data_IF_423789830061
#
_entry.id   IF_423789830061
#
_cell.length_a   1.000
_cell.length_b   1.000
_cell.length_c   1.000
_cell.angle_alpha   90.00
_cell.angle_beta   90.00
_cell.angle_gamma   90.00
#
_symmetry.space_group_name_H-M   'P 1'
#
loop_
_entity.id
_entity.type
_entity.pdbx_description
1 polymer ?
#
# COMPACT_ATOMS: atom_id res chain seq x y z
N UNK A 1 20.10 0.45 14.56
CA UNK A 1 19.35 1.94 13.62
C UNK A 1 19.34 2.84 14.71
N UNK A 2 19.41 3.65 15.20
CA UNK A 2 18.25 4.85 16.03
C UNK A 2 17.62 4.78 15.53
N UNK A 3 15.89 4.67 16.52
CA UNK A 3 15.40 4.48 17.06
C UNK A 3 14.07 5.57 16.94
N UNK A 4 13.62 6.19 16.00
CA UNK A 4 13.12 7.39 16.10
C UNK A 4 12.00 7.21 17.77
N UNK A 5 11.97 8.88 17.88
CA UNK A 5 11.01 9.22 19.11
C UNK A 5 9.35 9.68 18.49
N UNK A 6 10.08 10.97 17.25
CA UNK A 6 8.88 11.46 17.04
C UNK A 6 9.02 11.93 15.26
N UNK A 7 8.24 11.93 14.40
CA UNK A 7 8.72 12.88 13.27
C UNK A 7 7.42 13.53 13.05
N UNK A 8 7.89 14.89 12.55
CA UNK A 8 6.86 15.57 11.93
C UNK A 8 7.20 15.95 10.33
N UNK A 9 5.70 15.78 9.61
CA UNK A 9 5.63 15.90 8.15
C UNK A 9 5.12 17.02 7.68
N UNK A 10 5.82 17.91 7.31
CA UNK A 10 5.44 18.96 6.79
C UNK A 10 5.54 19.25 5.29
N UNK A 11 4.48 19.88 4.80
CA UNK A 11 4.14 19.89 3.28
C UNK A 11 3.91 21.41 2.80
N UNK A 12 4.29 21.22 1.64
CA UNK A 12 4.42 22.38 0.82
C UNK A 12 3.16 22.47 -0.61
N UNK A 13 2.56 22.85 -0.74
CA UNK A 13 1.53 22.96 -1.97
C UNK A 13 2.10 24.19 -2.35
N UNK A 14 2.03 23.91 -3.96
CA UNK A 14 2.03 24.88 -5.04
C UNK A 14 0.72 25.15 -6.06
N UNK A 15 0.17 25.87 -5.35
CA UNK A 15 -1.02 26.45 -5.91
C UNK A 15 -1.17 27.07 -6.93
N UNK A 16 -1.90 26.77 -8.04
CA UNK A 16 -1.77 27.75 -9.28
C UNK A 16 -2.97 28.90 -8.97
N UNK A 17 -2.88 30.12 -8.85
CA UNK A 17 -3.62 31.41 -8.71
C UNK A 17 -4.15 31.91 -10.14
N UNK A 18 -3.29 31.56 -10.90
CA UNK A 18 -3.87 32.48 -12.21
C UNK A 18 -2.71 31.91 -13.82
N UNK A 19 -2.91 32.26 -14.45
CA UNK A 19 -1.86 31.89 -15.40
C UNK A 19 -0.41 31.82 -16.21
N UNK A 20 -0.07 33.10 -15.10
CA UNK A 20 1.38 33.26 -14.95
C UNK A 20 2.13 31.96 -14.19
N UNK A 21 3.48 32.91 -14.97
CA UNK A 21 4.70 32.11 -13.66
C UNK A 21 4.49 32.70 -12.09
N UNK A 22 4.42 33.46 -12.23
CA UNK A 22 4.64 33.88 -10.73
C UNK A 22 3.22 33.92 -10.27
N UNK A 23 1.54 33.32 -11.27
CA UNK A 23 0.31 32.84 -9.95
C UNK A 23 0.79 31.68 -9.82
N UNK A 24 2.18 31.46 -8.84
CA UNK A 24 1.77 30.50 -7.67
C UNK A 24 2.04 30.54 -6.67
N UNK A 25 1.04 29.77 -5.79
CA UNK A 25 1.02 30.45 -4.15
C UNK A 25 1.89 29.16 -3.52
N UNK A 26 2.60 29.56 -2.66
CA UNK A 26 2.95 28.46 -1.77
C UNK A 26 2.21 28.35 -0.46
N UNK A 27 1.96 27.31 0.16
CA UNK A 27 1.18 26.74 1.18
C UNK A 27 1.99 25.96 2.19
N UNK A 28 2.72 26.15 3.05
CA UNK A 28 3.24 25.28 3.99
C UNK A 28 2.36 24.74 5.19
N UNK A 29 2.61 23.67 5.56
CA UNK A 29 1.88 22.97 6.74
C UNK A 29 2.52 21.95 7.42
N UNK A 30 2.17 21.02 9.01
CA UNK A 30 2.29 20.25 9.06
C UNK A 30 1.07 19.63 8.81
N UNK A 31 1.81 18.04 8.02
CA UNK A 31 0.38 17.25 7.46
C UNK A 31 0.07 16.10 8.65
N UNK A 32 1.43 16.39 9.32
CA UNK A 32 1.15 14.80 10.03
C UNK A 32 2.12 15.20 11.72
N UNK A 33 1.69 14.19 12.48
CA UNK A 33 2.84 14.22 13.62
C UNK A 33 2.57 12.35 14.14
N UNK A 34 3.70 12.14 14.27
CA UNK A 34 3.66 10.83 14.57
C UNK A 34 5.09 10.51 16.14
N UNK A 35 4.46 9.59 17.18
CA UNK A 35 5.06 9.61 18.07
C UNK A 35 5.04 7.54 18.28
N UNK A 36 6.50 7.70 18.50
CA UNK A 36 6.69 5.82 18.39
C UNK A 36 7.17 5.41 19.97
N UNK A 37 7.03 4.62 20.20
CA UNK A 37 7.21 3.71 21.43
C UNK A 37 9.12 3.08 21.36
N UNK A 38 9.48 3.14 21.98
CA UNK A 38 10.99 2.98 22.57
C UNK A 38 11.43 1.30 21.65
N UNK A 39 10.74 0.78 20.74
CA UNK A 39 11.09 -0.02 20.16
C UNK A 39 10.91 0.25 18.45
N UNK A 40 10.22 1.51 18.33
CA UNK A 40 9.83 2.14 16.93
C UNK A 40 8.04 1.49 16.41
N UNK A 41 7.71 1.50 17.17
CA UNK A 41 5.90 1.09 16.99
C UNK A 41 5.39 2.73 16.96
N UNK A 42 4.28 2.96 16.42
CA UNK A 42 3.90 3.74 16.19
C UNK A 42 3.20 3.88 17.57
N UNK A 43 3.23 5.07 17.98
CA UNK A 43 1.91 5.14 19.34
C UNK A 43 0.83 5.91 19.23
N UNK A 44 1.16 6.85 18.26
CA UNK A 44 0.08 8.10 18.07
C UNK A 44 0.52 8.83 16.63
N UNK A 45 -0.86 8.92 15.79
CA UNK A 45 -0.28 9.44 14.32
C UNK A 45 -1.43 10.67 14.22
N UNK A 46 -1.33 11.59 14.06
CA UNK A 46 -2.10 13.05 14.14
C UNK A 46 -2.13 13.62 12.76
N UNK A 47 -3.53 13.33 12.34
CA UNK A 47 -3.35 14.12 10.71
C UNK A 47 -3.88 15.86 11.00
N UNK A 48 -3.10 16.68 10.16
CA UNK A 48 -3.70 18.19 10.17
C UNK A 48 -4.39 18.42 8.27
N UNK A 49 -5.38 19.84 8.74
CA UNK A 49 -5.38 20.26 7.12
C UNK A 49 -4.17 21.41 7.37
N UNK A 50 -4.44 22.09 5.97
CA UNK A 50 -3.57 22.98 5.25
C UNK A 50 -4.04 24.46 6.98
N UNK A 51 -4.58 24.56 7.54
CA UNK A 51 -5.31 25.34 8.65
C UNK A 51 -4.63 25.23 9.80
N UNK A 52 -3.77 24.22 9.89
CA UNK A 52 -3.45 23.70 11.23
C UNK A 52 -4.27 23.13 12.24
N UNK A 53 -5.32 22.82 11.76
CA UNK A 53 -6.48 22.03 12.34
C UNK A 53 -6.46 20.62 12.49
N UNK A 54 -7.09 19.55 13.80
CA UNK A 54 -6.97 18.43 13.60
C UNK A 54 -8.16 17.73 12.50
N UNK A 55 -8.01 16.71 11.84
CA UNK A 55 -8.61 16.26 11.17
C UNK A 55 -9.33 14.91 11.01
N UNK A 56 -7.75 14.16 11.92
CA UNK A 56 -8.32 12.66 12.39
C UNK A 56 -7.00 12.11 13.58
N UNK A 57 -7.00 11.55 14.08
CA UNK A 57 -5.57 10.90 14.76
C UNK A 57 -6.13 9.72 15.10
N UNK A 58 -5.11 8.50 15.40
CA UNK A 58 -5.03 6.74 15.14
C UNK A 58 -3.72 6.81 16.51
N UNK A 59 -4.56 6.08 17.16
CA UNK A 59 -3.51 5.17 18.53
C UNK A 59 -3.72 4.64 18.64
N UNK A 60 -2.38 3.72 18.92
CA UNK A 60 -2.50 2.39 18.63
C UNK A 60 -1.68 1.53 20.04
N UNK A 61 -2.28 0.39 20.50
CA UNK A 61 -1.17 -0.03 21.47
C UNK A 61 -0.65 -1.52 21.24
N UNK A 62 0.51 -1.63 21.98
CA UNK A 62 0.78 -3.32 22.18
C UNK A 62 1.28 -3.96 23.11
N UNK A 63 1.43 -5.22 22.41
CA UNK A 63 1.61 -6.31 24.12
C UNK A 63 3.15 -6.31 24.09
N UNK A 64 3.43 -7.12 24.97
CA UNK A 64 5.18 -7.05 25.64
C UNK A 64 6.03 -7.82 24.33
N UNK A 65 5.25 -8.35 23.28
CA UNK A 65 6.10 -8.86 22.07
C UNK A 65 6.10 -7.89 21.01
N UNK A 66 5.54 -6.85 21.29
CA UNK A 66 5.38 -5.58 20.24
C UNK A 66 4.08 -5.66 18.97
N UNK A 67 3.22 -6.75 19.05
CA UNK A 67 1.79 -6.98 18.80
C UNK A 67 1.12 -6.15 18.95
N UNK A 68 0.25 -5.72 18.24
CA UNK A 68 -0.96 -4.50 17.99
C UNK A 68 -2.03 -5.55 18.80
N UNK A 69 -2.37 -4.95 19.73
CA UNK A 69 -3.95 -5.15 20.91
C UNK A 69 -4.57 -4.27 20.69
N UNK A 70 -4.33 -2.97 19.82
CA UNK A 70 -6.29 -2.21 19.69
C UNK A 70 -5.05 -0.90 18.89
N UNK A 71 -5.82 -0.59 18.15
CA UNK A 71 -5.60 0.75 17.11
C UNK A 71 -7.23 1.54 17.12
N UNK A 72 -7.36 2.16 17.36
CA UNK A 72 -8.28 3.61 17.28
C UNK A 72 -8.00 4.78 16.72
N UNK A 73 -9.30 4.99 15.89
CA UNK A 73 -8.98 6.39 15.10
C UNK A 73 -9.93 6.93 15.81
N UNK A 74 -9.94 8.63 15.68
CA UNK A 74 -10.59 9.68 16.10
C UNK A 74 -10.72 10.53 14.90
N UNK A 75 -12.00 11.44 15.18
CA UNK A 75 -12.24 12.67 13.92
C UNK A 75 -11.62 13.91 14.44
N UNK A 76 -12.18 14.92 13.95
CA UNK A 76 -11.71 16.04 14.12
C UNK A 76 -12.32 16.98 15.22
N UNK A 77 -12.93 16.29 15.96
CA UNK A 77 -13.75 16.31 17.36
C UNK A 77 -12.99 15.62 18.41
N UNK A 78 -12.12 15.00 18.19
CA UNK A 78 -11.75 13.84 18.99
C UNK A 78 -12.36 12.88 19.58
N UNK A 79 -13.83 12.55 19.01
CA UNK A 79 -14.82 11.33 19.01
C UNK A 79 -14.13 10.42 18.27
N UNK A 80 -14.46 8.62 19.61
CA UNK A 80 -13.81 7.90 18.89
C UNK A 80 -14.69 7.12 17.58
N UNK A 81 -13.90 7.24 16.36
CA UNK A 81 -15.27 6.66 15.18
C UNK A 81 -14.67 5.26 14.95
N UNK A 82 -13.81 5.13 15.11
CA UNK A 82 -13.31 2.87 15.05
C UNK A 82 -12.22 2.68 15.87
N UNK A 83 -12.18 1.73 16.56
CA UNK A 83 -11.48 0.82 17.22
C UNK A 83 -11.40 -0.46 16.84
N UNK A 84 -10.19 -1.01 16.78
CA UNK A 84 -9.54 -2.64 15.69
C UNK A 84 -9.35 -3.33 16.77
N UNK A 85 -9.58 -4.31 17.81
CA UNK A 85 -8.77 -5.19 18.93
C UNK A 85 -8.41 -6.52 18.18
N UNK A 86 -7.36 -6.37 18.51
CA UNK A 86 -6.29 -8.16 18.19
C UNK A 86 -6.23 -8.83 19.00
N UNK A 87 -6.59 -10.36 19.14
CA UNK A 87 -6.86 -11.59 20.11
C UNK A 87 -5.70 -12.32 19.61
N UNK A 88 -4.74 -12.57 20.16
CA UNK A 88 -3.62 -13.67 19.78
C UNK A 88 -3.64 -15.00 20.62
N UNK A 89 -3.21 -16.28 20.26
CA UNK A 89 -2.55 -17.38 20.55
C UNK A 89 -1.51 -17.12 21.78
N UNK A 90 -2.03 -18.25 22.63
CA UNK A 90 0.01 -18.05 23.29
C UNK A 90 1.14 -18.57 22.34
N UNK A 91 0.80 -18.74 21.09
CA UNK A 91 2.03 -19.39 20.13
C UNK A 91 2.13 -18.08 19.39
N UNK A 92 1.21 -17.01 19.83
CA UNK A 92 1.28 -15.59 18.62
C UNK A 92 0.83 -15.28 17.68
N UNK A 93 -0.33 -16.68 17.44
CA UNK A 93 -1.49 -16.54 16.29
C UNK A 93 -2.47 -15.40 16.25
N UNK A 94 -2.65 -14.71 15.23
CA UNK A 94 -4.11 -13.57 15.28
C UNK A 94 -5.32 -14.75 15.00
N UNK A 95 -6.02 -15.02 16.25
CA UNK A 95 -7.20 -15.71 16.47
C UNK A 95 -8.65 -15.12 16.29
N UNK A 96 -8.29 -13.50 16.25
CA UNK A 96 -9.09 -12.47 15.93
C UNK A 96 -8.99 -11.29 15.87
N UNK A 97 -10.02 -10.64 15.05
CA UNK A 97 -9.75 -9.05 14.80
C UNK A 97 -11.12 -8.82 14.71
N UNK A 98 -11.69 -7.40 16.08
CA UNK A 98 -12.80 -6.68 16.03
C UNK A 98 -12.79 -5.80 15.85
N UNK A 99 -13.53 -5.08 15.08
CA UNK A 99 -13.71 -3.33 14.58
C UNK A 99 -15.46 -3.38 15.32
N UNK A 100 -15.27 -1.96 16.26
CA UNK A 100 -15.68 -1.02 16.53
C UNK A 100 -15.90 0.05 16.37
N UNK A 101 -17.63 0.80 16.34
CA UNK A 101 -17.85 1.92 15.86
C UNK A 101 -18.78 2.72 17.07
N UNK A 102 -17.87 3.06 17.45
CA UNK A 102 -18.07 3.28 19.44
C UNK A 102 -18.65 2.81 20.23
N UNK A 103 -19.44 2.76 21.17
CA UNK A 103 -19.19 1.64 22.57
C UNK A 103 -20.55 0.63 22.55
N UNK A 104 -20.05 -0.62 22.39
CA UNK A 104 -20.99 -1.69 22.14
C UNK A 104 -20.33 -3.05 22.00
N UNK A 105 -21.04 -3.88 21.10
CA UNK A 105 -20.69 -5.00 20.62
C UNK A 105 -19.50 -4.39 19.46
N UNK A 106 -18.58 -5.39 18.61
CA UNK A 106 -17.99 -5.12 17.33
C UNK A 106 -18.98 -5.16 16.43
N UNK A 107 -18.85 -4.33 15.49
CA UNK A 107 -19.80 -4.08 14.56
C UNK A 107 -19.71 -5.31 13.33
N UNK A 108 -18.39 -5.35 13.47
CA UNK A 108 -17.31 -6.53 12.36
C UNK A 108 -16.82 -7.36 12.90
N UNK A 109 -16.68 -8.72 12.67
CA UNK A 109 -15.47 -9.39 13.60
C UNK A 109 -14.88 -10.36 12.42
N UNK A 110 -13.57 -10.88 12.47
CA UNK A 110 -12.70 -11.70 11.46
C UNK A 110 -12.10 -12.58 12.56
N UNK A 111 -12.71 -14.32 12.28
CA UNK A 111 -11.96 -15.26 13.47
C UNK A 111 -11.05 -15.94 12.40
N UNK A 112 -9.73 -16.38 13.05
CA UNK A 112 -9.01 -16.71 11.40
C UNK A 112 -8.46 -18.32 12.25
N UNK A 113 -8.59 -18.96 11.58
CA UNK A 113 -8.60 -20.83 12.29
C UNK A 113 -7.78 -21.44 11.06
N UNK A 114 -6.57 -22.00 12.23
CA UNK A 114 -5.33 -22.61 11.65
C UNK A 114 -5.72 -23.81 12.29
N UNK A 115 -4.52 -25.03 11.02
CA UNK A 115 -4.79 -26.49 11.06
C UNK A 115 -3.40 -26.50 10.97
N UNK A 116 -2.62 -27.97 11.68
CA UNK A 116 -1.37 -27.82 11.42
C UNK A 116 -0.32 -26.75 11.37
N UNK A 117 -0.75 -25.23 11.97
CA UNK A 117 0.07 -24.41 11.98
C UNK A 117 -0.06 -23.26 10.61
N UNK A 118 -0.65 -23.58 9.86
CA UNK A 118 -1.47 -22.85 8.60
C UNK A 118 -2.54 -22.01 8.50
N UNK A 119 -3.24 -21.31 8.51
CA UNK A 119 -4.55 -20.48 8.21
C UNK A 119 -5.42 -21.12 6.94
N UNK A 120 -6.31 -21.92 7.73
CA UNK A 120 -7.17 -22.09 6.45
C UNK A 120 -8.61 -21.59 5.77
N UNK A 121 -8.73 -21.43 6.82
CA UNK A 121 -9.93 -19.85 6.40
C UNK A 121 -9.74 -18.71 7.53
N UNK A 122 -10.46 -17.86 7.08
CA UNK A 122 -11.15 -16.52 7.57
C UNK A 122 -12.62 -16.51 7.93
N UNK A 123 -13.49 -16.62 8.77
CA UNK A 123 -14.92 -16.15 9.05
C UNK A 123 -15.06 -14.99 9.06
N UNK A 124 -15.83 -13.82 8.83
CA UNK A 124 -16.16 -12.22 9.34
C UNK A 124 -17.62 -12.19 9.15
N UNK A 125 -18.05 -11.61 9.82
CA UNK A 125 -19.25 -11.60 10.48
C UNK A 125 -19.96 -9.95 10.32
N UNK A 126 -20.40 -9.79 10.86
CA UNK A 126 -21.44 -8.85 11.30
C UNK A 126 -22.48 -8.79 13.18
N UNK A 127 -22.11 -7.66 13.86
CA UNK A 127 -22.82 -7.90 14.95
C UNK A 127 -24.17 -8.69 15.01
N UNK A 128 -24.83 -8.92 14.14
CA UNK A 128 -25.82 -9.92 14.05
C UNK A 128 -25.65 -11.38 13.57
N UNK A 129 -24.61 -11.37 13.10
CA UNK A 129 -23.87 -12.33 12.38
C UNK A 129 -24.87 -13.30 10.93
N UNK A 130 -25.90 -12.31 10.50
CA UNK A 130 -26.68 -11.91 9.52
C UNK A 130 -25.32 -11.94 8.36
N UNK A 131 -24.14 -11.39 8.39
CA UNK A 131 -23.18 -10.72 7.25
C UNK A 131 -22.16 -11.93 6.80
N UNK A 132 -22.49 -13.23 6.76
CA UNK A 132 -21.44 -13.88 7.05
C UNK A 132 -20.99 -13.93 5.86
N UNK A 133 -19.04 -13.90 5.82
CA UNK A 133 -18.22 -14.10 4.73
C UNK A 133 -17.13 -15.05 4.93
N UNK A 134 -16.84 -16.60 4.05
CA UNK A 134 -15.96 -16.98 4.69
C UNK A 134 -14.89 -16.77 3.33
N UNK A 135 -13.36 -17.13 3.69
CA UNK A 135 -12.44 -17.02 2.91
C UNK A 135 -11.39 -18.13 3.46
N UNK A 136 -11.44 -18.90 1.73
CA UNK A 136 -10.92 -20.40 2.85
C UNK A 136 -9.46 -20.59 1.26
N UNK A 137 -8.26 -20.90 2.48
CA UNK A 137 -7.10 -21.75 1.60
C UNK A 137 -6.63 -22.62 1.56
N UNK A 138 -6.30 -23.06 0.17
CA UNK A 138 -5.39 -24.83 0.30
C UNK A 138 -3.94 -24.72 -0.05
N UNK A 139 -3.41 -25.31 0.15
CA UNK A 139 -2.05 -24.89 -0.43
C UNK A 139 -1.48 -26.49 -1.17
N UNK A 140 -0.41 -25.98 -2.29
CA UNK A 140 0.46 -27.13 -2.82
C UNK A 140 1.20 -28.17 -1.22
N UNK A 141 1.62 -29.07 -2.05
CA UNK A 141 3.15 -30.07 -1.16
C UNK A 141 4.23 -28.80 -0.79
N UNK A 142 4.49 -28.05 -1.52
CA UNK A 142 5.61 -27.08 -1.08
C UNK A 142 5.74 -25.79 -0.03
N UNK A 143 4.04 -25.98 0.09
CA UNK A 143 3.34 -24.94 1.45
C UNK A 143 2.93 -23.67 0.96
N UNK A 144 2.80 -23.65 -0.25
CA UNK A 144 2.16 -22.19 -1.31
C UNK A 144 0.98 -22.07 -0.75
N UNK A 145 0.62 -20.83 -0.82
CA UNK A 145 -1.02 -21.35 -1.37
C UNK A 145 -1.46 -21.07 -2.67
N UNK A 146 -2.02 -22.17 -2.44
CA UNK A 146 -2.39 -22.82 -4.26
C UNK A 146 -3.67 -22.00 -4.56
N UNK A 147 -4.86 -21.97 -3.92
CA UNK A 147 -6.28 -21.78 -4.10
C UNK A 147 -6.86 -21.06 -2.43
N UNK A 148 -7.27 -20.21 -3.01
CA UNK A 148 -8.12 -18.82 -2.20
C UNK A 148 -9.67 -19.28 -2.82
N UNK A 149 -10.51 -19.03 -1.84
CA UNK A 149 -11.85 -18.90 -2.16
C UNK A 149 -12.13 -17.92 -1.46
N UNK A 150 -13.32 -16.85 -1.81
CA UNK A 150 -13.96 -15.90 -1.41
C UNK A 150 -15.74 -16.53 -1.46
N UNK A 151 -16.40 -16.53 -0.08
CA UNK A 151 -17.55 -17.09 -0.37
C UNK A 151 -18.95 -15.93 -0.08
N UNK A 152 -19.83 -15.47 -0.15
CA UNK A 152 -21.07 -14.56 0.19
C UNK A 152 -21.58 -14.94 1.02
N UNK A 153 -22.56 -14.38 2.23
CA UNK A 153 -23.59 -14.72 3.62
C UNK A 153 -24.14 -15.84 2.82
N UNK A 154 -24.22 -16.07 1.27
CA UNK A 154 -25.21 -17.13 1.02
C UNK A 154 -24.56 -18.92 0.54
N UNK A 155 -22.84 -18.56 1.03
CA UNK A 155 -21.79 -19.29 0.73
C UNK A 155 -22.17 -19.73 -0.61
N UNK A 156 -22.19 -18.57 -1.78
CA UNK A 156 -22.06 -18.61 -3.19
C UNK A 156 -20.47 -17.98 -3.39
N UNK A 157 -19.55 -18.74 -4.14
CA UNK A 157 -18.30 -18.11 -4.87
C UNK A 157 -18.38 -16.82 -5.20
N UNK A 158 -17.88 -15.92 -4.77
CA UNK A 158 -18.22 -14.37 -5.08
C UNK A 158 -16.24 -14.64 -6.28
N UNK A 159 -15.36 -14.73 -5.54
CA UNK A 159 -13.36 -15.18 -6.00
C UNK A 159 -13.19 -16.63 -5.52
N UNK A 160 -13.04 -17.28 -6.58
CA UNK A 160 -11.09 -17.71 -6.63
C UNK A 160 -10.47 -17.30 -7.48
N UNK A 161 -9.27 -17.85 -6.71
CA UNK A 161 -7.88 -17.68 -7.11
C UNK A 161 -7.27 -18.75 -7.18
N UNK A 162 -6.72 -19.11 -8.13
CA UNK A 162 -5.46 -20.24 -8.52
C UNK A 162 -4.15 -19.86 -8.83
N UNK A 163 -3.35 -20.02 -7.87
CA UNK A 163 -1.50 -19.66 -7.98
C UNK A 163 -1.16 -20.68 -8.84
N UNK A 164 0.23 -21.02 -9.42
CA UNK A 164 0.97 -22.21 -10.03
C UNK A 164 2.53 -21.17 -9.70
N UNK A 165 3.21 -22.24 -9.00
CA UNK A 165 4.27 -21.99 -8.70
C UNK A 165 5.34 -22.29 -9.54
N UNK A 166 6.55 -21.38 -10.11
CA UNK A 166 7.92 -22.35 -11.11
C UNK A 166 9.00 -22.83 -9.68
N UNK A 167 9.31 -23.48 -10.77
CA UNK A 167 10.70 -24.64 -9.96
C UNK A 167 11.46 -24.07 -8.55
N UNK A 168 11.24 -22.59 -8.84
CA UNK A 168 11.96 -21.24 -7.26
C UNK A 168 10.57 -21.31 -6.70
N UNK A 169 9.83 -21.73 -6.55
CA UNK A 169 8.64 -21.13 -5.80
C UNK A 169 8.59 -19.69 -5.91
N UNK A 170 8.65 -19.34 -7.17
CA UNK A 170 7.81 -17.80 -7.67
C UNK A 170 6.53 -18.07 -8.14
N UNK A 171 6.02 -17.27 -7.73
CA UNK A 171 4.26 -16.82 -8.47
C UNK A 171 4.29 -17.15 -10.12
N UNK A 172 4.32 -18.21 -10.72
CA UNK A 172 4.29 -18.21 -12.73
C UNK A 172 3.09 -17.62 -12.98
N UNK A 173 1.97 -18.01 -12.42
CA UNK A 173 0.48 -17.76 -12.90
C UNK A 173 -0.74 -17.32 -12.19
N UNK A 174 -1.38 -16.22 -12.35
CA UNK A 174 -2.41 -16.67 -11.14
C UNK A 174 -3.48 -16.62 -12.26
N UNK A 175 -4.30 -17.29 -11.92
CA UNK A 175 -6.23 -17.59 -12.14
C UNK A 175 -7.30 -16.76 -11.40
N UNK A 176 -7.71 -15.59 -11.77
CA UNK A 176 -8.56 -15.12 -10.74
C UNK A 176 -10.09 -14.78 -11.62
N UNK A 177 -11.21 -15.66 -10.73
CA UNK A 177 -12.23 -16.34 -11.32
C UNK A 177 -13.47 -15.68 -10.61
N UNK A 178 -14.42 -14.69 -11.24
CA UNK A 178 -15.65 -14.21 -10.27
C UNK A 178 -16.60 -14.74 -11.13
N UNK A 179 -17.01 -16.11 -10.52
CA UNK A 179 -17.83 -17.05 -11.50
C UNK A 179 -19.48 -16.49 -11.46
N UNK A 180 -20.17 -15.45 -10.58
CA UNK A 180 -21.38 -15.01 -10.08
C UNK A 180 -21.59 -13.81 -11.85
N UNK A 181 -20.17 -13.00 -11.87
CA UNK A 181 -20.00 -11.90 -13.03
C UNK A 181 -19.76 -12.70 -14.22
N UNK A 182 -19.30 -13.94 -14.25
CA UNK A 182 -18.54 -15.16 -15.69
C UNK A 182 -17.73 -14.34 -15.97
N UNK A 183 -16.89 -13.71 -15.39
CA UNK A 183 -15.48 -13.40 -15.43
C UNK A 183 -14.44 -13.67 -15.25
N UNK A 184 -13.22 -13.57 -15.71
CA UNK A 184 -11.96 -14.48 -14.92
C UNK A 184 -10.77 -13.24 -15.85
N UNK A 185 -9.61 -13.36 -15.16
CA UNK A 185 -8.37 -12.97 -15.81
C UNK A 185 -6.96 -13.73 -15.31
N UNK A 186 -6.35 -14.15 -16.25
CA UNK A 186 -5.22 -14.74 -15.91
C UNK A 186 -3.60 -13.79 -16.48
N UNK A 187 -3.40 -13.64 -14.88
CA UNK A 187 -1.75 -13.09 -14.52
C UNK A 187 -0.70 -13.70 -14.95
N UNK A 188 0.35 -13.96 -15.83
CA UNK A 188 1.54 -14.18 -16.32
C UNK A 188 2.86 -13.57 -15.86
N UNK A 189 3.30 -14.50 -15.05
CA UNK A 189 4.73 -13.22 -14.22
C UNK A 189 5.92 -14.09 -14.93
N UNK A 190 7.37 -13.33 -15.48
CA UNK A 190 8.29 -14.11 -15.49
C UNK A 190 9.43 -13.26 -14.79
N UNK A 191 10.36 -13.77 -14.72
CA UNK A 191 11.26 -13.54 -13.97
C UNK A 191 12.69 -13.87 -14.45
N UNK A 192 13.83 -12.95 -14.18
CA UNK A 192 15.48 -13.21 -14.17
C UNK A 192 16.34 -13.71 -13.58
N UNK A 193 17.06 -14.31 -13.89
CA UNK A 193 17.93 -15.36 -13.23
C UNK A 193 18.76 -14.87 -11.69
N UNK A 194 18.30 -13.98 -11.47
CA UNK A 194 18.40 -13.05 -10.29
C UNK A 194 16.99 -13.15 -9.17
N UNK A 195 16.06 -13.49 -9.90
CA UNK A 195 14.84 -13.71 -8.96
C UNK A 195 13.80 -12.36 -9.31
N UNK A 196 14.77 -11.40 -10.05
CA UNK A 196 13.51 -9.93 -10.41
C UNK A 196 12.70 -10.68 -11.00
N UNK A 197 11.19 -10.26 -10.91
CA UNK A 197 10.17 -10.04 -12.10
C UNK A 197 10.62 -9.04 -13.31
N UNK A 198 10.54 -9.81 -14.20
CA UNK A 198 10.88 -9.02 -15.30
C UNK A 198 9.48 -8.69 -16.56
N UNK A 199 8.79 -9.31 -16.24
CA UNK A 199 7.48 -9.44 -16.78
C UNK A 199 6.21 -9.16 -16.30
N UNK A 200 4.83 -8.71 -16.14
CA UNK A 200 4.08 -9.19 -15.73
C UNK A 200 2.69 -8.91 -17.17
N UNK A 201 1.48 -9.98 -17.35
CA UNK A 201 0.88 -10.10 -18.42
C UNK A 201 -0.29 -10.21 -17.92
N UNK A 202 -1.80 -9.38 -18.09
CA UNK A 202 -3.13 -9.79 -17.81
C UNK A 202 -3.81 -9.88 -18.83
N UNK A 203 -3.97 -11.13 -18.71
CA UNK A 203 -5.84 -11.66 -19.69
C UNK A 203 -6.94 -11.49 -19.17
N UNK A 204 -7.73 -11.42 -20.03
CA UNK A 204 -9.40 -11.53 -19.84
C UNK A 204 -10.01 -12.88 -20.04
N UNK A 205 -11.12 -12.71 -19.28
CA UNK A 205 -11.39 -14.06 -20.01
C UNK A 205 -11.70 -15.04 -21.14
N UNK A 206 -11.43 -14.17 -22.56
CA UNK A 206 -11.42 -14.62 -23.56
C UNK A 206 -10.09 -14.61 -24.08
N UNK A 207 -8.78 -15.23 -23.47
CA UNK A 207 -7.90 -14.89 -23.62
C UNK A 207 -7.05 -14.00 -24.14
N UNK A 208 -7.87 -12.97 -24.22
CA UNK A 208 -7.08 -11.20 -24.86
C UNK A 208 -6.10 -10.96 -24.28
N UNK A 209 -5.01 -9.99 -24.27
CA UNK A 209 -4.13 -9.31 -23.13
C UNK A 209 -4.51 -8.24 -23.18
N UNK A 210 -4.93 -7.33 -21.85
CA UNK A 210 -5.44 -6.47 -22.10
C UNK A 210 -4.83 -5.60 -21.10
N UNK A 211 -3.89 -6.04 -20.24
CA UNK A 211 -2.32 -5.24 -19.64
C UNK A 211 -0.79 -5.94 -19.68
N UNK A 212 0.18 -5.47 -19.62
CA UNK A 212 1.64 -5.64 -19.42
C UNK A 212 1.92 -4.85 -18.62
N UNK A 213 2.87 -5.38 -18.54
CA UNK A 213 4.27 -4.45 -16.94
C UNK A 213 5.27 -5.31 -17.71
N UNK A 214 6.60 -4.20 -17.85
CA UNK A 214 7.86 -4.69 -17.85
C UNK A 214 8.90 -4.26 -17.05
N UNK A 215 10.03 -4.92 -16.68
CA UNK A 215 10.71 -4.35 -15.43
C UNK A 215 12.13 -4.61 -15.66
N UNK A 216 13.33 -3.74 -15.70
CA UNK A 216 14.68 -3.71 -16.13
C UNK A 216 15.28 -2.92 -15.12
N UNK A 217 16.37 -3.82 -14.58
CA UNK A 217 17.25 -3.98 -13.23
C UNK A 217 18.57 -3.53 -13.80
N UNK A 218 19.40 -2.88 -12.74
CA UNK A 218 20.96 -2.64 -12.82
C UNK A 218 21.47 -4.13 -12.51
N UNK A 219 22.93 -4.03 -12.50
CA UNK A 219 23.63 -5.56 -12.19
C UNK A 219 23.39 -5.37 -10.88
N UNK A 220 23.37 -4.45 -10.10
CA UNK A 220 22.86 -4.42 -8.48
C UNK A 220 21.41 -5.39 -8.22
N UNK A 221 20.51 -5.18 -8.93
CA UNK A 221 19.67 -5.47 -9.02
C UNK A 221 18.52 -4.46 -8.58
N UNK A 222 18.58 -2.59 -8.57
CA UNK A 222 18.29 -2.34 -8.42
C UNK A 222 16.95 -1.88 -10.07
N UNK A 223 15.57 -1.76 -9.57
CA UNK A 223 14.54 -1.66 -10.76
C UNK A 223 15.31 -0.03 -11.46
N UNK A 224 15.40 0.23 -12.59
CA UNK A 224 15.98 1.00 -13.30
C UNK A 224 14.88 1.74 -14.42
N UNK A 225 13.90 1.08 -14.76
CA UNK A 225 12.75 1.20 -15.47
C UNK A 225 11.41 -0.01 -15.26
N UNK A 226 10.40 0.95 -15.29
CA UNK A 226 8.85 -0.20 -15.57
C UNK A 226 8.37 0.15 -16.62
N UNK A 227 8.00 -0.06 -17.07
CA UNK A 227 6.69 0.21 -18.58
C UNK A 227 5.41 -0.33 -18.54
N UNK A 228 4.32 0.50 -18.17
CA UNK A 228 3.05 0.07 -17.81
C UNK A 228 2.55 0.48 -18.85
N UNK A 229 1.48 -0.65 -19.85
CA UNK A 229 0.55 -0.96 -20.97
C UNK A 229 -0.61 -1.08 -20.97
N UNK A 230 -1.59 -0.89 -20.46
CA UNK A 230 -3.39 -1.19 -20.61
C UNK A 230 -4.09 -0.69 -21.95
N UNK A 231 -5.28 -1.19 -22.08
CA UNK A 231 -5.80 -1.06 -23.05
C UNK A 231 -6.24 0.88 -23.51
N UNK A 232 -6.34 1.49 -22.64
CA UNK A 232 -6.10 2.69 -22.72
C UNK A 232 -4.66 4.01 -22.14
N UNK A 233 -4.05 3.52 -21.40
CA UNK A 233 -3.25 4.05 -21.14
C UNK A 233 -1.94 3.36 -21.21
N UNK A 234 -0.60 4.35 -21.38
CA UNK A 234 0.91 3.76 -21.30
C UNK A 234 1.57 4.83 -20.16
N UNK A 235 2.65 3.94 -19.61
CA UNK A 235 3.22 5.08 -18.80
C UNK A 235 4.54 4.28 -18.65
N UNK A 236 5.94 4.96 -18.95
CA UNK A 236 6.79 4.59 -18.13
C UNK A 236 7.66 5.38 -17.10
N UNK A 237 8.15 4.60 -16.28
CA UNK A 237 8.85 5.43 -15.16
C UNK A 237 10.54 5.04 -14.93
N UNK A 238 11.15 5.63 -14.48
CA UNK A 238 12.69 5.49 -14.71
C UNK A 238 13.04 6.00 -13.23
N UNK A 239 14.05 4.83 -12.93
CA UNK A 239 14.79 5.45 -11.45
C UNK A 239 15.85 5.54 -11.21
N UNK A 240 16.73 6.14 -11.07
CA UNK A 240 17.73 7.07 -11.14
C UNK A 240 18.40 6.81 -9.67
N UNK A 241 19.79 6.65 -9.32
CA UNK A 241 20.40 6.40 -7.48
C UNK A 241 22.18 7.01 -7.59
N UNK A 242 21.81 7.39 -6.53
CA UNK A 242 23.32 7.46 -6.02
C UNK A 242 23.22 6.40 -4.79
N UNK A 243 24.45 5.48 -5.39
CA UNK A 243 24.73 4.40 -4.27
C UNK A 243 23.29 3.53 -4.40
N UNK A 244 22.76 2.89 -3.31
CA UNK A 244 21.24 2.16 -2.58
C UNK A 244 20.23 3.06 -2.63
N UNK A 245 20.34 4.53 -2.83
CA UNK A 245 19.59 5.38 -3.00
C UNK A 245 19.15 6.16 -4.19
N UNK A 246 17.70 5.79 -4.09
CA UNK A 246 16.86 6.13 -5.24
C UNK A 246 16.79 7.79 -5.06
N UNK A 247 17.22 8.61 -5.86
CA UNK A 247 17.17 10.05 -5.73
C UNK A 247 16.47 10.55 -7.27
N UNK A 248 16.16 9.93 -7.90
CA UNK A 248 14.89 10.41 -8.49
C UNK A 248 13.82 9.29 -9.83
N UNK A 249 13.02 9.60 -9.36
CA UNK A 249 11.68 9.06 -10.07
C UNK A 249 11.26 9.63 -11.15
N UNK A 250 10.99 9.28 -12.55
CA UNK A 250 10.39 10.28 -13.95
C UNK A 250 9.82 9.15 -14.66
N UNK A 251 8.55 10.08 -14.72
CA UNK A 251 7.75 9.59 -15.31
C UNK A 251 7.56 9.97 -16.53
N UNK A 252 6.57 9.26 -17.83
CA UNK A 252 6.93 9.91 -19.16
C UNK A 252 5.59 9.21 -20.09
N UNK A 253 4.66 9.48 -20.95
CA UNK A 253 3.47 9.43 -21.56
C UNK A 253 4.40 8.61 -22.73
N UNK A 254 3.22 8.25 -23.12
CA UNK A 254 3.36 7.21 -24.82
C UNK A 254 4.55 7.97 -25.91
N UNK A 255 4.48 9.25 -25.90
CA UNK A 255 4.76 10.22 -27.08
C UNK A 255 6.30 10.43 -26.66
N UNK A 256 7.01 9.71 -25.13
CA UNK A 256 8.23 10.02 -24.31
C UNK A 256 8.22 11.60 -24.25
N UNK A 257 7.06 12.00 -23.89
CA UNK A 257 7.04 13.48 -23.00
C UNK A 257 7.01 13.20 -21.42
N UNK A 258 7.83 13.72 -20.91
CA UNK A 258 7.86 13.73 -19.44
C UNK A 258 6.61 14.53 -18.69
N UNK A 259 5.81 13.27 -18.04
CA UNK A 259 4.75 13.79 -17.19
C UNK A 259 4.96 14.80 -16.01
N UNK A 260 5.98 14.21 -15.43
CA UNK A 260 6.26 14.41 -13.90
C UNK A 260 7.90 13.82 -13.51
N UNK A 261 8.11 14.07 -12.26
CA UNK A 261 8.92 13.58 -11.49
C UNK A 261 9.04 13.81 -9.99
N UNK A 262 9.55 13.47 -9.36
CA UNK A 262 10.10 13.06 -7.77
C UNK A 262 11.93 12.55 -7.45
N UNK A 263 12.20 13.93 -6.67
CA UNK A 263 13.40 13.77 -6.65
C UNK A 263 13.18 13.52 -4.83
N UNK A 264 13.73 13.16 -4.39
CA UNK A 264 14.22 12.44 -2.88
C UNK A 264 15.70 13.09 -2.18
N UNK A 265 15.98 13.46 -1.27
CA UNK A 265 16.73 14.08 -0.13
C UNK A 265 16.87 13.04 0.68
N UNK A 266 18.25 13.19 1.45
CA UNK A 266 18.19 12.04 2.64
C UNK A 266 19.72 11.98 3.48
N UNK A 267 19.08 12.01 4.38
CA UNK A 267 20.33 12.24 5.81
C UNK A 267 21.47 11.35 5.65
N UNK A 268 22.49 11.47 6.37
CA UNK A 268 23.77 10.72 6.56
C UNK A 268 23.19 9.19 6.77
N UNK A 269 22.45 9.34 7.64
CA UNK A 269 21.63 7.76 8.48
C UNK A 269 20.75 6.82 7.00
N UNK A 270 20.95 7.76 5.80
CA UNK A 270 19.61 7.64 4.54
C UNK A 270 18.23 7.38 4.77
N UNK A 271 17.97 7.81 6.07
CA UNK A 271 16.55 8.81 6.04
C UNK A 271 16.22 9.23 4.98
N UNK A 272 14.65 9.57 4.02
CA UNK A 272 14.28 10.75 3.14
C UNK A 272 14.03 11.60 4.55
N UNK A 273 14.34 13.27 3.95
CA UNK A 273 14.40 13.96 4.55
C UNK A 273 13.59 15.28 3.57
N UNK A 274 13.55 14.99 2.55
CA UNK A 274 12.74 15.34 2.03
C UNK A 274 12.18 15.04 0.37
N UNK A 275 11.17 14.95 -0.02
CA UNK A 275 10.47 14.69 -1.54
C UNK A 275 10.08 16.14 -1.86
N UNK A 276 10.53 15.98 -3.46
CA UNK A 276 10.13 17.39 -4.04
C UNK A 276 9.14 16.42 -5.54
N UNK A 277 7.98 17.01 -5.47
CA UNK A 277 7.47 16.61 -6.62
C UNK A 277 6.95 17.44 -7.49
N UNK A 278 7.29 17.21 -9.02
CA UNK A 278 6.90 18.11 -10.30
C UNK A 278 6.34 17.23 -11.00
N UNK A 279 5.45 18.36 -11.42
CA UNK A 279 4.05 17.81 -12.33
C UNK A 279 4.52 18.64 -14.06
N UNK A 280 3.93 18.37 -14.95
CA UNK A 280 3.64 19.51 -16.60
C UNK A 280 2.33 19.63 -16.21
N UNK A 281 3.05 21.08 -16.14
CA UNK A 281 1.76 22.17 -16.52
C UNK A 281 0.80 22.14 -17.32
N UNK A 282 -0.47 22.54 -16.33
CA UNK A 282 -1.58 22.25 -17.55
C UNK A 282 -1.91 23.10 -18.65
N UNK A 283 -1.71 24.09 -18.20
CA UNK A 283 -1.56 25.65 -19.07
C UNK A 283 -0.38 25.54 -19.85
N UNK A 284 0.71 25.10 -19.64
CA UNK A 284 2.06 25.11 -20.67
C UNK A 284 2.80 24.01 -20.57
N UNK A 285 2.04 22.59 -21.57
CA UNK A 285 2.21 21.39 -21.37
C UNK A 285 4.11 20.93 -21.95
N UNK A 286 4.69 22.26 -22.17
CA UNK A 286 6.37 21.97 -22.50
C UNK A 286 6.72 22.61 -21.34
N UNK A 287 6.25 22.63 -20.19
CA UNK A 287 6.87 23.55 -18.77
C UNK A 287 6.57 22.43 -17.40
N UNK A 288 7.03 22.50 -16.49
CA UNK A 288 7.07 21.28 -15.44
C UNK A 288 6.82 22.72 -14.04
N UNK A 289 6.19 22.12 -13.37
CA UNK A 289 6.51 23.09 -11.90
C UNK A 289 6.23 22.26 -10.84
N UNK A 290 6.51 22.57 -9.62
CA UNK A 290 6.65 21.97 -8.27
C UNK A 290 5.05 22.08 -7.89
N UNK A 291 4.60 20.80 -7.76
CA UNK A 291 3.74 20.16 -7.09
C UNK A 291 3.13 20.27 -5.69
N UNK A 292 3.91 19.63 -5.21
CA UNK A 292 4.28 19.63 -3.78
C UNK A 292 5.94 18.94 -3.30
N UNK A 293 5.62 19.50 -1.85
CA UNK A 293 7.15 18.76 -1.19
C UNK A 293 6.43 18.40 0.05
N UNK A 294 7.54 17.65 0.55
CA UNK A 294 6.87 16.62 1.82
C UNK A 294 8.70 16.89 2.59
N UNK A 295 8.37 17.31 3.74
CA UNK A 295 10.10 17.41 4.72
C UNK A 295 10.03 16.81 5.84
N UNK A 296 10.26 15.67 6.23
CA UNK A 296 10.48 14.80 7.47
C UNK A 296 11.14 15.33 8.38
N UNK A 297 11.08 15.71 9.80
CA UNK A 297 11.68 16.22 10.42
C UNK A 297 11.80 15.01 11.81
N UNK A 298 12.68 14.42 11.91
CA UNK A 298 12.61 13.26 12.70
C UNK A 298 13.59 13.38 14.06
N UNK A 299 13.02 13.68 14.78
CA UNK A 299 13.67 13.54 16.51
C UNK A 299 13.99 11.74 16.95
N UNK A 300 15.38 11.65 16.83
CA UNK A 300 16.29 10.29 17.28
C UNK A 300 16.31 10.19 18.76
N UNK A 301 16.28 8.88 19.24
CA UNK A 301 16.69 8.47 20.55
C UNK A 301 18.11 8.08 20.66
#
# INVERSE_FOLDING_TARGET
MPIPKSTRIIKTDFLRTGFGEEDITEQEYTESEIQYDENGHILTEKHFNSEGAIESAVENEYDEQGRPISSAQYDESGELCQQNVFTYSEEGKLLKKSCFYGEGSPEYATVYVYEEGRLVREDSYNEDEFDFTEKSYEYDENGHVAVTVEYDEEGKVMYRTSDEYDENGRLAQRLREEPQEHDSRTYVYAYDDQGNRVKELTYNFGGKLIAKTYYTYDVEGRMTEQEDENLDTYRRTTYQYEGDKCVKVTQFDKDEAKIGWTEYEYDEQGNVTLLKNYIRDEVRPDFHRSASWIKYETEWR
#
